data_IF_532866554079
#
_entry.id   IF_532866554079
#
_cell.length_a   1.000
_cell.length_b   1.000
_cell.length_c   1.000
_cell.angle_alpha   90.00
_cell.angle_beta   90.00
_cell.angle_gamma   90.00
#
_symmetry.space_group_name_H-M   'P 1'
#
loop_
_entity.id
_entity.type
_entity.pdbx_description
1 polymer ?
#
# COMPACT_ATOMS: atom_id res chain seq x y z
N UNK A 1 15.87 -5.96 7.68
CA UNK A 1 16.71 -5.14 9.06
C UNK A 1 15.98 -6.00 10.16
N UNK A 2 16.73 -5.46 11.66
CA UNK A 2 15.66 -6.36 12.14
C UNK A 2 14.68 -6.44 12.65
N UNK A 3 13.68 -7.65 12.62
CA UNK A 3 12.02 -8.00 12.40
C UNK A 3 11.74 -7.79 10.95
N UNK A 4 12.35 -8.05 9.81
CA UNK A 4 11.99 -8.56 8.58
C UNK A 4 11.55 -9.69 8.23
N UNK A 5 10.33 -10.26 7.84
CA UNK A 5 9.51 -11.30 8.21
C UNK A 5 9.30 -11.51 6.57
N UNK A 6 8.90 -12.28 5.49
CA UNK A 6 8.95 -12.73 4.41
C UNK A 6 7.46 -13.40 4.85
N UNK A 7 6.47 -13.44 3.13
CA UNK A 7 5.41 -14.51 2.95
C UNK A 7 5.75 -15.88 2.64
N UNK A 8 4.62 -16.66 2.94
CA UNK A 8 5.71 -17.97 2.14
C UNK A 8 5.25 -18.09 0.32
N UNK A 9 6.47 -19.22 0.14
CA UNK A 9 6.51 -18.79 -1.48
C UNK A 9 5.37 -19.53 -1.80
N UNK A 10 4.46 -19.32 -2.09
CA UNK A 10 2.82 -19.67 -2.72
C UNK A 10 2.06 -18.97 -3.84
N UNK A 11 1.45 -19.88 -4.40
CA UNK A 11 0.96 -18.48 -5.49
C UNK A 11 -0.04 -17.65 -5.39
N UNK A 12 -1.45 -17.87 -4.67
CA UNK A 12 -1.66 -17.08 -3.98
C UNK A 12 -1.85 -17.07 -2.48
N UNK A 13 -0.79 -17.01 -1.82
CA UNK A 13 0.07 -16.88 -0.37
C UNK A 13 -0.89 -15.57 0.48
N UNK A 14 -0.65 -15.57 1.37
CA UNK A 14 -0.60 -14.17 2.39
C UNK A 14 0.61 -14.60 3.62
N UNK A 15 0.57 -13.66 4.05
CA UNK A 15 1.14 -13.89 5.54
C UNK A 15 0.11 -14.50 6.22
N UNK A 16 0.56 -14.68 7.93
CA UNK A 16 -0.42 -15.10 8.75
C UNK A 16 -0.67 -13.86 9.22
N UNK A 17 -1.37 -13.61 10.28
CA UNK A 17 -2.39 -11.90 10.75
C UNK A 17 -0.71 -11.48 11.33
N UNK A 18 -0.94 -10.26 11.08
CA UNK A 18 0.85 -9.69 11.37
C UNK A 18 0.20 -8.54 12.54
N UNK A 19 0.26 -8.54 13.34
CA UNK A 19 -0.25 -7.79 14.79
C UNK A 19 0.74 -6.28 14.79
N UNK A 20 -0.28 -5.26 14.51
CA UNK A 20 0.58 -4.04 14.58
C UNK A 20 0.72 -3.83 15.94
N UNK A 21 2.09 -3.13 16.57
CA UNK A 21 2.65 -2.39 17.84
C UNK A 21 1.51 -1.46 17.86
N UNK A 22 0.71 -0.60 16.33
CA UNK A 22 0.41 0.58 16.81
C UNK A 22 -0.85 0.61 15.98
N UNK A 23 -1.77 0.94 16.66
CA UNK A 23 -3.24 0.53 15.55
C UNK A 23 -3.27 2.04 14.26
N UNK A 24 -3.88 1.02 13.26
CA UNK A 24 -3.66 2.25 12.36
C UNK A 24 -5.19 2.33 11.98
N UNK A 25 -4.96 3.63 11.40
CA UNK A 25 -6.61 4.37 10.91
C UNK A 25 -6.65 3.89 9.70
N UNK A 26 -7.69 3.99 9.21
CA UNK A 26 -8.41 4.03 7.87
C UNK A 26 -10.00 3.79 7.68
N UNK A 27 -9.62 5.18 7.58
CA UNK A 27 -11.01 6.05 7.04
C UNK A 27 -12.41 6.29 8.36
N UNK A 28 -12.20 6.35 9.37
CA UNK A 28 -12.48 6.11 10.78
C UNK A 28 -12.23 4.64 11.39
N UNK A 29 -12.18 3.68 11.15
CA UNK A 29 -11.87 2.09 11.51
C UNK A 29 -10.72 2.30 11.71
N UNK A 30 -10.44 1.31 12.66
CA UNK A 30 -8.96 0.94 13.79
C UNK A 30 -8.75 -0.15 13.35
N UNK A 31 -7.68 -0.45 12.74
CA UNK A 31 -7.09 -1.92 12.63
C UNK A 31 -5.74 -2.31 13.29
N UNK A 32 -6.15 -3.15 13.94
CA UNK A 32 -4.59 -3.79 14.97
C UNK A 32 -4.03 -4.85 13.67
N UNK A 33 -4.55 -5.52 12.72
CA UNK A 33 -3.54 -5.87 12.41
C UNK A 33 -3.63 -6.16 10.88
N UNK A 34 -2.43 -6.97 10.50
CA UNK A 34 -2.83 -6.43 8.40
C UNK A 34 -2.11 -7.88 8.25
N UNK A 35 -2.97 -8.40 6.64
CA UNK A 35 -1.88 -8.91 6.05
C UNK A 35 -1.35 -9.01 4.78
N UNK A 36 -0.42 -9.17 4.72
CA UNK A 36 0.50 -8.99 3.53
C UNK A 36 0.18 -9.86 2.18
N UNK A 37 -0.40 -9.80 1.56
CA UNK A 37 -0.52 -10.87 -0.26
C UNK A 37 0.62 -10.79 -1.08
N UNK A 38 0.86 -12.02 -1.29
CA UNK A 38 1.57 -12.25 -2.65
C UNK A 38 1.16 -11.31 -3.66
N UNK A 39 -0.15 -11.38 -3.89
CA UNK A 39 -0.51 -10.68 -5.38
C UNK A 39 -0.43 -9.03 -5.49
N UNK A 40 0.13 -8.78 -4.03
CA UNK A 40 0.23 -7.14 -4.21
C UNK A 40 -0.35 -6.34 -3.30
N UNK A 41 -1.08 -6.51 -2.49
CA UNK A 41 -2.49 -5.55 -1.60
C UNK A 41 -1.94 -5.85 -0.34
N UNK A 42 -2.94 -5.39 0.47
CA UNK A 42 -2.25 -5.66 2.02
C UNK A 42 -4.10 -5.43 2.20
N UNK A 43 -5.05 -6.57 3.56
CA UNK A 43 -6.50 -6.29 3.62
C UNK A 43 -6.09 -6.39 5.18
N UNK A 44 -6.92 -5.82 6.22
CA UNK A 44 -6.80 -5.20 7.52
C UNK A 44 -7.67 -6.73 8.55
N UNK A 45 -8.63 -7.26 7.69
CA UNK A 45 -9.36 -8.51 8.72
C UNK A 45 -9.09 -9.57 7.89
N UNK A 46 -9.02 -10.21 7.15
CA UNK A 46 -8.18 -11.48 7.00
C UNK A 46 -8.05 -11.85 5.06
N UNK A 47 -7.11 -12.72 5.37
CA UNK A 47 -6.27 -12.50 3.96
C UNK A 47 -7.43 -12.91 2.86
N UNK A 48 -7.26 -12.79 1.97
CA UNK A 48 -7.56 -12.68 0.44
C UNK A 48 -6.90 -13.51 -0.77
N UNK A 49 -7.26 -14.57 -1.21
CA UNK A 49 -6.34 -15.17 -2.17
C UNK A 49 -6.79 -15.10 -3.33
N UNK A 50 -7.80 -14.10 -3.76
CA UNK A 50 -8.12 -13.87 -4.82
C UNK A 50 -6.74 -13.25 -5.76
N UNK A 51 -6.89 -13.62 -6.94
CA UNK A 51 -5.39 -13.28 -7.78
C UNK A 51 -6.24 -11.78 -9.20
N UNK A 52 -7.42 -12.21 -9.21
CA UNK A 52 -7.99 -12.01 -9.74
C UNK A 52 -8.16 -10.16 -9.41
N UNK A 53 -8.01 -9.54 -9.75
CA UNK A 53 -8.32 -7.77 -9.38
C UNK A 53 -9.90 -7.64 -9.42
N UNK A 54 -10.75 -7.28 -8.47
CA UNK A 54 -12.14 -7.03 -7.95
C UNK A 54 -11.98 -5.68 -7.70
N UNK A 55 -12.65 -4.55 -7.89
CA UNK A 55 -13.01 -3.13 -7.65
C UNK A 55 -13.86 -3.18 -6.49
N UNK A 56 -14.95 -4.36 -6.05
CA UNK A 56 -15.48 -4.45 -5.05
C UNK A 56 -14.77 -5.30 -4.05
N UNK A 57 -14.44 -5.76 -3.58
CA UNK A 57 -13.38 -6.79 -2.85
C UNK A 57 -14.51 -6.92 -1.45
N UNK A 58 -15.18 -5.71 -1.29
CA UNK A 58 -16.22 -5.88 0.45
C UNK A 58 -15.06 -6.04 1.76
N UNK A 59 -13.58 -5.46 1.24
CA UNK A 59 -12.88 -5.60 2.19
C UNK A 59 -12.14 -4.15 2.51
N UNK A 60 -11.76 -3.19 4.09
CA UNK A 60 -10.61 -2.87 3.29
C UNK A 60 -9.60 -3.23 3.26
N UNK A 61 -8.99 -2.64 2.45
CA UNK A 61 -7.69 -2.80 0.89
C UNK A 61 -7.13 -1.58 0.45
N UNK A 62 -5.68 -1.94 0.58
CA UNK A 62 -5.05 -0.51 0.23
C UNK A 62 -3.47 -2.22 -0.88
N UNK A 63 -3.76 -1.60 -2.28
CA UNK A 63 -3.58 -2.14 -2.91
C UNK A 63 -2.65 -0.92 -4.23
N UNK A 64 -1.13 -1.24 -3.92
CA UNK A 64 -0.77 -0.70 -4.56
C UNK A 64 -0.78 -1.04 -6.19
N UNK A 65 -0.36 -2.27 -6.09
CA UNK A 65 -0.59 -3.43 -7.12
C UNK A 65 -1.17 -4.78 -7.38
N UNK A 66 -2.60 -4.71 -7.45
CA UNK A 66 -2.81 -6.29 -7.06
C UNK A 66 -2.78 -6.87 -8.56
N UNK A 67 -2.06 -7.98 -9.02
CA UNK A 67 -2.34 -8.77 -9.89
C UNK A 67 -1.52 -10.05 -9.53
N UNK A 68 -2.09 -10.71 -10.27
CA UNK A 68 -1.51 -12.30 -10.59
C UNK A 68 -0.15 -12.42 -10.12
N UNK A 69 0.75 -12.19 -9.22
CA UNK A 69 2.05 -12.43 -8.93
C UNK A 69 2.43 -13.70 -8.19
N UNK A 70 3.65 -14.19 -8.68
CA UNK A 70 4.44 -15.69 -8.29
C UNK A 70 5.35 -15.36 -7.71
N UNK A 71 5.78 -15.23 -6.23
CA UNK A 71 7.25 -15.57 -5.83
C UNK A 71 7.53 -17.10 -5.73
N UNK A 72 7.04 -17.83 -6.58
CA UNK A 72 7.87 -19.21 -6.38
C UNK A 72 8.78 -19.14 -7.25
N UNK A 73 8.42 -18.02 -8.05
CA UNK A 73 9.45 -18.29 -9.54
C UNK A 73 10.98 -17.06 -9.37
N UNK A 74 10.82 -16.60 -7.94
CA UNK A 74 11.49 -15.61 -8.21
C UNK A 74 11.02 -14.06 -6.62
N UNK A 75 12.12 -13.65 -6.65
CA UNK A 75 11.90 -12.33 -5.69
C UNK A 75 11.75 -12.77 -4.59
N UNK A 76 11.25 -11.18 -3.84
CA UNK A 76 10.89 -11.85 -1.96
C UNK A 76 9.70 -11.04 -2.02
N UNK A 77 9.23 -11.30 -1.34
CA UNK A 77 7.81 -10.27 -0.20
C UNK A 77 7.80 -10.23 0.76
N UNK A 78 8.76 -9.19 1.77
CA UNK A 78 9.09 -8.72 2.89
C UNK A 78 8.09 -8.11 3.58
N UNK A 79 8.19 -7.41 4.68
CA UNK A 79 7.13 -6.68 5.76
C UNK A 79 7.72 -6.35 6.68
N UNK A 80 8.18 -5.47 7.56
CA UNK A 80 8.51 -4.89 8.58
C UNK A 80 7.89 -3.69 8.99
N UNK A 81 7.66 -3.40 10.62
CA UNK A 81 7.30 -2.56 11.36
C UNK A 81 8.76 -2.22 11.82
N UNK A 82 9.03 -0.45 11.59
CA UNK A 82 9.97 0.34 12.35
C UNK A 82 9.62 1.26 12.80
N UNK A 83 9.96 1.44 14.33
CA UNK A 83 10.06 2.85 15.26
C UNK A 83 11.40 3.26 15.47
N UNK A 84 12.28 3.34 14.28
CA UNK A 84 13.48 3.88 14.97
C UNK A 84 13.43 5.26 14.47
N UNK A 85 14.10 5.80 15.33
CA UNK A 85 13.99 7.42 15.32
C UNK A 85 14.33 7.99 14.29
N UNK A 86 15.45 7.10 13.26
CA UNK A 86 15.68 7.71 12.17
C UNK A 86 14.83 7.09 10.52
N UNK A 87 14.32 6.36 10.79
CA UNK A 87 12.85 6.02 10.19
C UNK A 87 11.76 6.88 10.11
N UNK A 88 11.26 7.14 11.47
CA UNK A 88 10.45 7.68 11.57
C UNK A 88 10.50 9.26 11.14
N UNK A 89 11.78 9.96 11.78
CA UNK A 89 11.87 11.63 11.01
C UNK A 89 11.90 11.61 9.31
N UNK A 90 12.47 10.09 8.50
CA UNK A 90 12.77 10.46 7.66
C UNK A 90 10.89 10.66 6.78
N UNK A 91 10.19 9.61 7.55
CA UNK A 91 8.64 9.73 6.61
C UNK A 91 7.92 10.41 7.56
N UNK A 92 8.48 11.07 8.62
CA UNK A 92 7.91 12.52 9.34
C UNK A 92 7.42 13.56 8.08
N UNK A 93 9.00 13.73 7.98
CA UNK A 93 9.79 14.65 6.68
C UNK A 93 8.92 14.50 5.28
N UNK A 94 8.95 13.45 5.38
CA UNK A 94 7.92 13.09 3.81
C UNK A 94 6.68 13.30 3.51
N UNK A 95 5.54 12.97 4.91
CA UNK A 95 4.36 13.57 5.32
C UNK A 95 4.21 14.65 5.16
N UNK A 96 4.79 15.67 6.05
CA UNK A 96 4.81 17.04 6.46
C UNK A 96 5.31 17.63 4.48
N UNK A 97 6.00 17.23 3.90
CA UNK A 97 6.07 17.80 2.54
C UNK A 97 5.19 17.39 1.21
N UNK A 98 4.62 16.14 1.81
CA UNK A 98 3.08 16.07 0.89
C UNK A 98 2.06 16.69 0.77
N UNK A 99 1.72 16.54 2.50
CA UNK A 99 0.77 17.46 2.51
C UNK A 99 0.91 18.53 3.52
N UNK A 100 0.25 19.62 2.70
CA UNK A 100 0.45 20.80 3.26
C UNK A 100 -0.47 21.73 4.11
N UNK A 101 -1.91 20.92 4.21
CA UNK A 101 -3.13 21.58 4.75
C UNK A 101 -3.55 20.34 6.02
N UNK A 102 -1.83 20.01 6.50
CA UNK A 102 -2.28 19.48 8.34
C UNK A 102 -3.16 20.43 9.17
N UNK A 103 -3.98 19.84 10.05
CA UNK A 103 -4.49 20.43 10.75
C UNK A 103 -3.78 20.53 12.23
N UNK A 104 -2.81 19.68 12.55
CA UNK A 104 -1.73 19.86 13.40
C UNK A 104 -0.53 19.65 12.98
N UNK A 105 0.68 19.50 13.63
CA UNK A 105 2.25 19.24 13.52
C UNK A 105 2.45 17.90 13.71
N UNK A 106 2.11 16.84 12.33
CA UNK A 106 2.40 15.67 12.00
C UNK A 106 3.42 14.83 12.71
N UNK A 107 3.43 13.76 13.51
CA UNK A 107 5.04 13.12 13.50
C UNK A 107 4.79 11.61 14.07
N UNK A 108 5.32 11.14 12.79
CA UNK A 108 4.95 9.08 12.78
C UNK A 108 6.01 8.55 14.30
N UNK A 109 4.80 7.69 14.72
CA UNK A 109 5.30 7.13 16.05
C UNK A 109 5.20 5.91 15.17
N UNK A 110 4.79 5.13 14.43
CA UNK A 110 4.93 3.71 13.92
C UNK A 110 5.23 3.73 12.12
N UNK A 111 5.89 2.85 11.53
CA UNK A 111 5.84 2.76 10.42
C UNK A 111 5.88 1.35 9.48
N UNK A 112 5.03 1.08 9.30
CA UNK A 112 4.84 -0.35 8.50
C UNK A 112 5.29 -0.96 6.84
N UNK A 113 5.91 -1.19 6.62
CA UNK A 113 6.21 -1.77 5.15
C UNK A 113 6.02 -2.93 4.79
N UNK A 114 5.57 -2.89 3.88
CA UNK A 114 5.80 -4.16 2.73
C UNK A 114 6.22 -4.07 1.39
N UNK A 115 7.54 -4.80 1.36
CA UNK A 115 7.51 -4.44 -0.23
C UNK A 115 7.77 -6.13 -0.94
N UNK A 116 7.45 -5.65 -2.25
CA UNK A 116 7.64 -6.77 -3.39
C UNK A 116 9.02 -6.24 -4.14
N UNK A 117 9.80 -7.06 -4.27
CA UNK A 117 11.30 -6.99 -4.46
C UNK A 117 11.24 -8.02 -5.92
N UNK A 118 11.53 -7.26 -7.01
CA UNK A 118 11.88 -8.48 -8.36
C UNK A 118 10.58 -9.68 -8.60
N UNK A 119 9.47 -9.31 -7.66
CA UNK A 119 8.40 -10.35 -7.53
C UNK A 119 7.62 -10.67 -9.23
N UNK A 120 7.77 -12.02 -9.81
CA UNK A 120 7.67 -11.95 -11.47
C UNK A 120 6.20 -11.79 -11.74
N UNK A 121 5.72 -11.52 -12.62
CA UNK A 121 4.08 -11.70 -13.28
C UNK A 121 3.72 -13.61 -13.50
N UNK A 122 2.80 -13.96 -13.03
CA UNK A 122 2.49 -15.59 -13.13
C UNK A 122 2.45 -15.70 -14.60
N UNK A 123 2.32 -14.60 -15.34
CA UNK A 123 2.00 -14.89 -16.62
C UNK A 123 3.91 -15.38 -17.44
N UNK A 124 4.73 -14.83 -16.57
CA UNK A 124 6.06 -14.93 -17.31
C UNK A 124 6.86 -13.06 -17.78
N UNK A 125 5.88 -12.82 -17.87
CA UNK A 125 6.40 -11.04 -18.65
C UNK A 125 6.90 -10.17 -18.40
N UNK A 126 7.66 -10.62 -17.03
CA UNK A 126 8.40 -9.49 -16.49
C UNK A 126 8.44 -9.70 -14.41
N UNK A 127 9.01 -8.35 -14.67
CA UNK A 127 9.27 -8.67 -12.99
C UNK A 127 8.87 -7.01 -12.39
N UNK A 128 8.27 -7.04 -11.15
CA UNK A 128 7.80 -5.76 -10.45
C UNK A 128 8.23 -5.52 -9.42
N UNK A 129 8.50 -4.04 -8.84
CA UNK A 129 9.06 -3.86 -7.45
C UNK A 129 8.02 -2.38 -7.16
N UNK A 130 8.08 -2.99 -5.91
CA UNK A 130 7.22 -1.70 -5.34
C UNK A 130 7.27 -1.53 -3.96
N UNK A 131 6.81 -1.33 -2.92
CA UNK A 131 6.55 -0.78 -1.48
C UNK A 131 5.34 -0.22 -1.57
N UNK A 132 4.60 -0.52 0.25
CA UNK A 132 3.70 -0.53 0.39
C UNK A 132 3.99 0.15 2.10
N UNK A 133 3.92 1.58 2.23
CA UNK A 133 3.90 2.38 3.73
C UNK A 133 3.19 2.51 4.24
N UNK A 134 2.42 2.18 5.44
CA UNK A 134 1.80 2.74 6.46
C UNK A 134 2.38 3.40 7.53
N UNK A 135 2.18 4.72 7.65
CA UNK A 135 2.38 5.78 8.59
C UNK A 135 1.66 6.39 9.70
N UNK A 136 1.80 6.02 10.88
CA UNK A 136 0.74 6.23 11.59
C UNK A 136 1.45 7.09 13.11
N UNK A 137 0.50 8.05 13.45
CA UNK A 137 1.16 8.72 15.07
C UNK A 137 -0.25 8.44 15.99
N UNK A 138 -1.25 6.92 15.76
CA UNK A 138 -2.27 6.64 16.29
C UNK A 138 -3.33 6.97 16.08
N UNK A 139 -3.14 8.72 16.11
CA UNK A 139 -4.74 9.29 15.56
C UNK A 139 -4.29 9.38 14.10
N UNK A 140 -3.72 10.22 13.19
CA UNK A 140 -3.62 10.60 12.12
C UNK A 140 -2.63 9.31 11.37
N UNK A 141 -3.48 8.61 9.76
CA UNK A 141 -2.50 7.54 9.07
C UNK A 141 -2.64 7.94 8.10
N UNK A 142 -1.31 7.84 7.47
CA UNK A 142 -1.11 8.04 5.65
C UNK A 142 -0.36 6.89 4.73
N UNK A 143 -0.84 6.79 3.99
CA UNK A 143 -0.18 5.30 2.91
C UNK A 143 0.49 5.88 1.70
N UNK A 144 1.73 5.44 1.57
CA UNK A 144 2.85 5.74 1.01
C UNK A 144 2.85 4.80 -0.22
N UNK A 145 2.95 5.27 -1.52
CA UNK A 145 3.30 3.77 -2.63
C UNK A 145 4.31 4.48 -3.21
N UNK A 146 5.63 3.48 -2.90
CA UNK A 146 6.86 4.00 -3.57
C UNK A 146 7.07 2.74 -5.08
N UNK A 147 6.77 2.64 -6.18
CA UNK A 147 6.92 2.12 -7.25
C UNK A 147 8.75 2.19 -8.10
N UNK A 148 9.61 1.23 -8.03
CA UNK A 148 10.59 0.80 -8.74
C UNK A 148 10.28 0.57 -9.96
N UNK A 149 10.74 -0.54 -10.63
CA UNK A 149 10.74 -0.88 -11.61
C UNK A 149 9.00 -1.97 -11.70
N UNK A 150 8.34 -1.03 -13.20
CA UNK A 150 7.13 -2.08 -12.75
C UNK A 150 7.15 -2.68 -14.49
N UNK A 151 7.06 -3.95 -14.49
CA UNK A 151 7.19 -4.25 -15.91
C UNK A 151 6.13 -4.17 -16.51
N UNK A 152 5.44 -3.87 -18.05
CA UNK A 152 4.37 -4.14 -18.36
C UNK A 152 4.07 -5.47 -18.63
N UNK A 153 2.79 -5.13 -18.64
CA UNK A 153 1.79 -7.04 -18.53
C UNK A 153 0.58 -6.87 -19.68
N UNK A 154 0.03 -7.96 -20.05
CA UNK A 154 -1.49 -8.37 -20.40
C UNK A 154 -2.68 -8.76 -19.41
N UNK A 155 -1.44 -9.13 -17.88
CA UNK A 155 -2.27 -9.26 -16.92
C UNK A 155 -2.92 -8.65 -16.45
N UNK A 156 -4.43 -9.02 -16.17
CA UNK A 156 -5.21 -7.74 -15.26
C UNK A 156 -4.67 -7.16 -13.71
N UNK A 157 -4.23 -6.02 -14.02
CA UNK A 157 -4.35 -5.34 -12.72
C UNK A 157 -5.16 -4.25 -12.64
N UNK A 158 -4.73 -3.69 -10.83
CA UNK A 158 -5.66 -2.88 -10.18
C UNK A 158 -4.70 -2.37 -9.32
N UNK A 159 -3.99 -0.63 -9.23
CA UNK A 159 -3.71 0.19 -8.19
C UNK A 159 -5.16 0.83 -7.56
N UNK A 160 -5.29 0.18 -6.11
CA UNK A 160 -6.75 1.00 -5.67
C UNK A 160 -6.35 1.27 -4.49
N UNK A 161 -7.42 1.89 -3.14
CA UNK A 161 -7.82 1.35 -2.49
C UNK A 161 -9.00 1.06 -1.87
N UNK A 162 -9.70 0.52 -1.20
CA UNK A 162 -10.95 0.65 -0.46
C UNK A 162 -11.29 0.17 0.22
N UNK A 163 -12.72 0.70 0.99
CA UNK A 163 -12.97 0.45 2.33
C UNK A 163 -14.09 -0.55 2.02
N UNK A 164 -14.05 -1.03 3.31
CA UNK A 164 -14.97 -2.26 3.43
C UNK A 164 -16.90 -1.77 2.80
N UNK A 165 -17.26 -0.85 2.88
CA UNK A 165 -18.50 -0.20 3.13
C UNK A 165 -18.71 0.80 1.69
N UNK A 166 -17.46 0.42 0.99
CA UNK A 166 -17.12 1.20 -0.52
C UNK A 166 -17.43 2.92 -0.26
N UNK A 167 -17.38 3.67 0.78
CA UNK A 167 -17.57 5.06 1.54
C UNK A 167 -16.67 5.70 1.28
N UNK A 168 -15.67 5.33 1.14
CA UNK A 168 -13.81 5.77 0.54
C UNK A 168 -13.05 4.85 -0.18
N UNK A 169 -12.74 5.02 -1.70
CA UNK A 169 -12.25 4.56 -1.97
C UNK A 169 -11.39 5.63 -3.50
N UNK A 170 -10.32 5.20 -3.63
CA UNK A 170 -9.21 5.81 -4.56
C UNK A 170 -8.66 4.63 -5.73
N UNK A 171 -8.99 4.78 -6.99
CA UNK A 171 -8.67 4.01 -7.99
C UNK A 171 -7.96 4.63 -9.09
N UNK A 172 -6.67 3.84 -9.45
CA UNK A 172 -5.78 4.29 -10.18
C UNK A 172 -6.29 4.84 -11.62
N UNK A 173 -6.34 5.65 -12.76
CA UNK A 173 -6.85 6.42 -13.80
C UNK A 173 -5.46 6.20 -14.87
N UNK A 174 -4.73 4.87 -15.08
CA UNK A 174 -3.64 4.89 -15.35
C UNK A 174 -3.79 3.58 -16.89
N UNK A 175 -3.55 3.94 -18.28
CA UNK A 175 -3.43 3.41 -19.37
C UNK A 175 -2.59 2.27 -18.99
N UNK A 176 -1.54 1.63 -18.47
CA UNK A 176 -0.39 0.82 -18.21
C UNK A 176 -0.02 0.58 -17.09
N UNK A 177 0.62 -0.91 -16.49
CA UNK A 177 0.80 -1.05 -15.40
C UNK A 177 2.64 -0.14 -15.09
N UNK A 178 3.25 0.53 -15.79
CA UNK A 178 3.97 1.02 -15.96
C UNK A 178 4.25 2.60 -15.23
N UNK A 179 3.23 3.13 -15.89
CA UNK A 179 2.77 4.37 -15.67
C UNK A 179 2.62 4.47 -14.24
N UNK A 180 2.54 3.39 -13.24
CA UNK A 180 2.65 3.82 -12.26
C UNK A 180 4.18 4.23 -11.54
N UNK A 181 5.03 4.17 -12.28
CA UNK A 181 6.85 4.31 -11.51
C UNK A 181 6.89 6.06 -12.57
N UNK A 182 6.36 6.14 -13.52
CA UNK A 182 6.35 7.52 -14.00
C UNK A 182 5.34 8.38 -13.17
N UNK A 183 4.49 8.35 -12.85
CA UNK A 183 3.30 9.13 -12.45
C UNK A 183 3.35 9.27 -10.91
N UNK A 184 3.26 10.38 -10.72
CA UNK A 184 2.57 10.73 -9.32
C UNK A 184 1.96 11.77 -8.61
N UNK A 185 1.03 11.71 -7.93
CA UNK A 185 0.44 13.12 -6.92
C UNK A 185 0.89 13.79 -5.81
N UNK A 186 2.36 13.64 -5.43
CA UNK A 186 3.17 14.44 -4.61
C UNK A 186 4.45 14.77 -5.55
N UNK A 187 4.39 15.32 -6.87
CA UNK A 187 5.47 15.54 -7.60
C UNK A 187 6.91 14.90 -7.40
N UNK A 188 6.89 13.32 -6.55
CA UNK A 188 8.09 12.46 -7.01
C UNK A 188 7.67 11.33 -7.87
N UNK A 189 8.27 11.71 -8.89
CA UNK A 189 8.21 9.82 -9.57
C UNK A 189 7.98 8.47 -9.37
N UNK A 190 7.06 7.91 -9.51
CA UNK A 190 6.63 6.65 -8.93
C UNK A 190 6.64 6.46 -7.26
N UNK A 191 5.83 7.76 -6.75
CA UNK A 191 5.77 7.83 -5.53
C UNK A 191 4.09 8.36 -5.87
N UNK A 192 3.36 8.19 -4.35
CA UNK A 192 1.52 8.33 -4.42
C UNK A 192 1.59 8.34 -2.86
N UNK A 193 0.53 9.76 -2.52
CA UNK A 193 0.72 9.66 -0.81
C UNK A 193 -0.86 9.48 -1.08
N UNK A 194 -1.69 9.40 0.53
CA UNK A 194 -2.81 9.41 0.79
C UNK A 194 -2.72 9.76 2.28
N UNK A 195 -3.58 11.00 2.85
CA UNK A 195 -4.32 10.54 4.02
C UNK A 195 -5.28 9.50 4.33
N UNK A 196 -5.65 8.76 5.05
CA UNK A 196 -6.65 7.78 5.48
C UNK A 196 -6.95 7.95 6.83
N UNK A 197 -7.20 8.97 7.70
CA UNK A 197 -7.90 8.67 9.05
C UNK A 197 -8.97 8.66 9.41
N UNK A 198 -9.45 10.25 8.38
CA UNK A 198 -10.85 10.97 8.51
C UNK A 198 -12.02 10.31 7.58
N UNK A 199 -12.64 10.06 8.50
CA UNK A 199 -14.23 9.02 7.88
C UNK A 199 -15.42 10.08 7.45
N UNK A 200 -15.20 11.48 7.65
CA UNK A 200 -15.82 12.35 6.93
C UNK A 200 -15.37 12.69 5.71
N UNK A 201 -14.68 12.20 5.38
CA UNK A 201 -13.73 12.91 3.55
C UNK A 201 -14.55 12.93 2.56
N UNK A 202 -15.57 12.87 2.33
CA UNK A 202 -16.42 13.21 1.37
C UNK A 202 -15.92 13.93 -0.05
N UNK A 203 -15.12 12.80 -0.69
CA UNK A 203 -15.03 13.24 -2.38
C UNK A 203 -14.50 14.06 -2.67
N UNK A 204 -13.28 15.58 -1.55
CA UNK A 204 -12.94 16.29 -2.07
C UNK A 204 -12.02 16.66 -2.16
N UNK A 205 -11.04 15.61 -2.55
CA UNK A 205 -9.67 15.60 -2.97
C UNK A 205 -9.77 15.39 -4.52
N UNK A 206 -10.82 15.20 -5.22
CA UNK A 206 -10.70 15.41 -6.50
C UNK A 206 -10.74 16.13 -7.52
N UNK A 207 -11.26 17.70 -6.77
CA UNK A 207 -10.84 19.01 -6.85
C UNK A 207 -9.87 19.93 -7.52
N UNK A 208 -8.60 19.61 -7.16
CA UNK A 208 -7.80 20.64 -6.90
C UNK A 208 -6.24 20.34 -7.46
N UNK A 209 -6.23 19.34 -8.64
CA UNK A 209 -5.72 19.00 -9.77
C UNK A 209 -5.92 18.72 -10.80
N UNK A 210 -7.29 20.13 -11.72
CA UNK A 210 -7.46 19.69 -12.81
C UNK A 210 -6.76 21.10 -13.12
#
# INVERSE_FOLDING_TARGET
GNGERVTPRLDNGSSEAIKLQQPFKFFGRTHNQTFVNNNGHLTFTEPLSDYIPLLNSRRDIVAPLWTHLDNRHGGTISYREDTSSVVLELVTAAVIQYFTNLPLPFTATSVFVATWDSVPYSSGEGVVTFQLVLISNVVHSFILFNYGNIAETLQRWLAHYDTVDFAHSYNFSLSTASELSSNSNVNVNGRWGFHVYDGNTTKQWLHEQS
#
